data_IF_015687657750
#
_entry.id   IF_015687657750
#
_cell.length_a   1.000
_cell.length_b   1.000
_cell.length_c   1.000
_cell.angle_alpha   90.00
_cell.angle_beta   90.00
_cell.angle_gamma   90.00
#
_symmetry.space_group_name_H-M   'P 1'
#
loop_
_entity.id
_entity.type
_entity.pdbx_description
1 polymer ?
#
# COMPACT_ATOMS: atom_id res chain seq x y z
N UNK A 1 -13.85 5.71 35.96
CA UNK A 1 -13.56 6.55 34.24
C UNK A 1 -13.21 5.66 33.19
N UNK A 2 -13.70 5.12 31.98
CA UNK A 2 -13.51 4.37 31.46
C UNK A 2 -12.19 4.89 30.34
N UNK A 3 -10.55 3.89 30.68
CA UNK A 3 -10.18 4.46 30.00
C UNK A 3 -9.98 4.36 28.77
N UNK A 4 -10.90 3.88 28.31
CA UNK A 4 -11.24 3.69 26.74
C UNK A 4 -12.00 4.73 25.61
N UNK A 5 -11.38 6.02 26.04
CA UNK A 5 -12.10 7.19 24.92
C UNK A 5 -10.74 7.88 24.59
N UNK A 6 -9.72 7.58 25.26
CA UNK A 6 -8.44 8.41 24.37
C UNK A 6 -8.45 7.89 23.06
N UNK A 7 -9.16 8.70 22.07
CA UNK A 7 -8.55 8.31 20.56
C UNK A 7 -6.91 8.13 20.75
N UNK A 8 -6.50 6.92 19.68
CA UNK A 8 -4.92 6.28 19.53
C UNK A 8 -4.18 7.94 19.13
N UNK A 9 -3.10 8.37 19.68
CA UNK A 9 -1.97 9.40 18.90
C UNK A 9 -2.26 9.07 17.04
N UNK A 10 -2.04 8.05 16.84
CA UNK A 10 -1.88 7.81 15.03
C UNK A 10 -3.79 7.97 14.41
N UNK A 11 -4.35 7.87 15.45
CA UNK A 11 -5.67 8.01 14.99
C UNK A 11 -5.84 9.78 14.45
N UNK A 12 -5.26 10.24 15.62
CA UNK A 12 -5.79 11.96 15.50
C UNK A 12 -4.66 12.74 14.57
N UNK A 13 -3.20 12.01 14.85
CA UNK A 13 -2.05 12.51 13.75
C UNK A 13 -3.15 12.55 11.94
N UNK A 14 -3.70 10.99 12.10
CA UNK A 14 -3.91 10.75 10.80
C UNK A 14 -5.44 11.92 10.22
N UNK A 15 -6.18 12.36 11.36
CA UNK A 15 -7.23 13.13 11.06
C UNK A 15 -6.75 14.61 10.65
N UNK A 16 -5.85 14.87 11.35
CA UNK A 16 -5.08 16.35 11.11
C UNK A 16 -4.56 16.37 9.87
N UNK A 17 -3.50 15.46 9.74
CA UNK A 17 -3.12 14.92 8.15
C UNK A 17 -3.88 15.23 7.28
N UNK A 18 -4.64 14.28 7.09
CA UNK A 18 -6.18 14.28 6.10
C UNK A 18 -6.49 15.58 6.03
N UNK A 19 -7.25 16.28 7.04
CA UNK A 19 -7.49 17.55 6.63
C UNK A 19 -6.31 18.57 6.48
N UNK A 20 -5.28 18.43 6.93
CA UNK A 20 -4.39 19.64 6.56
C UNK A 20 -4.03 19.24 4.81
N UNK A 21 -3.85 18.09 4.51
CA UNK A 21 -3.54 17.39 2.88
C UNK A 21 -4.58 18.03 2.30
N UNK A 22 -5.46 17.90 2.82
CA UNK A 22 -7.09 18.16 1.72
C UNK A 22 -7.33 19.49 1.62
N UNK A 23 -7.22 20.39 2.52
CA UNK A 23 -6.87 21.83 2.75
C UNK A 23 -6.24 22.66 1.80
N UNK A 24 -5.15 21.96 1.71
CA UNK A 24 -4.08 22.65 1.01
C UNK A 24 -4.53 22.43 -0.34
N UNK A 25 -5.04 20.98 -0.87
CA UNK A 25 -5.02 20.65 -2.28
C UNK A 25 -6.55 21.34 -2.75
N UNK A 26 -7.66 21.54 -1.87
CA UNK A 26 -8.57 22.26 -2.30
C UNK A 26 -8.16 23.66 -2.31
N UNK A 27 -7.47 24.18 -1.49
CA UNK A 27 -7.27 25.91 -1.99
C UNK A 27 -6.27 25.78 -2.48
N UNK A 28 -5.12 24.96 -3.36
CA UNK A 28 -4.56 25.32 -4.77
C UNK A 28 -5.22 25.11 -5.98
N UNK A 29 -6.11 24.19 -5.68
CA UNK A 29 -7.42 23.90 -7.16
C UNK A 29 -7.85 24.58 -7.14
N UNK A 30 -8.23 25.44 -6.13
CA UNK A 30 -9.27 26.25 -6.22
C UNK A 30 -8.53 28.02 -6.81
N UNK A 31 -7.26 28.23 -6.48
CA UNK A 31 -6.68 28.95 -6.99
C UNK A 31 -5.72 28.56 -8.41
N UNK A 32 -5.79 27.43 -9.03
CA UNK A 32 -5.43 27.43 -9.97
C UNK A 32 -7.11 27.30 -11.01
N UNK A 33 -7.61 27.24 -10.57
CA UNK A 33 -9.30 27.42 -11.73
C UNK A 33 -9.42 28.64 -11.82
N UNK A 34 -8.92 29.63 -10.65
CA UNK A 34 -9.01 31.31 -10.78
C UNK A 34 -8.07 31.80 -11.41
N UNK A 35 -6.94 30.63 -12.69
CA UNK A 35 -5.94 31.17 -12.96
C UNK A 35 -5.00 31.81 -12.19
N UNK A 36 -4.82 31.45 -11.30
CA UNK A 36 -3.51 31.66 -10.10
C UNK A 36 -2.40 30.78 -9.91
N UNK A 37 -2.02 29.21 -10.09
CA UNK A 37 -1.42 28.85 -10.44
C UNK A 37 -1.36 28.08 -12.37
N UNK A 38 -0.51 27.66 -12.33
CA UNK A 38 0.17 27.07 -13.60
C UNK A 38 -0.51 25.77 -13.76
N UNK A 39 -1.25 25.15 -14.61
CA UNK A 39 -1.91 23.91 -15.18
C UNK A 39 -0.56 22.96 -14.63
N UNK A 40 1.00 23.21 -14.70
CA UNK A 40 1.84 21.90 -14.27
C UNK A 40 1.88 21.54 -12.75
N UNK A 41 0.87 21.88 -12.27
CA UNK A 41 1.28 21.28 -10.72
C UNK A 41 -0.41 20.90 -10.54
N UNK A 42 -1.08 20.76 -11.34
CA UNK A 42 -2.26 20.15 -11.25
C UNK A 42 -2.47 18.95 -10.34
N UNK A 43 -1.65 17.31 -11.33
CA UNK A 43 -1.09 16.53 -10.90
C UNK A 43 -1.04 16.13 -8.93
N UNK A 44 -0.21 17.49 -8.78
CA UNK A 44 0.61 17.01 -7.44
C UNK A 44 -0.66 17.87 -6.65
N UNK A 45 -1.49 18.24 -6.92
CA UNK A 45 -2.62 19.11 -6.08
C UNK A 45 -3.85 17.96 -6.06
N UNK A 46 -4.30 17.40 -6.95
CA UNK A 46 -5.03 16.10 -6.90
C UNK A 46 -4.76 15.41 -6.45
N UNK A 47 -3.68 14.44 -6.46
CA UNK A 47 -3.33 13.99 -4.74
C UNK A 47 -3.27 13.96 -3.65
N UNK A 48 -2.23 15.47 -3.59
CA UNK A 48 -2.78 15.72 -2.01
C UNK A 48 -4.36 15.79 -1.56
N UNK A 49 -5.32 16.32 -2.37
CA UNK A 49 -6.75 15.79 -2.13
C UNK A 49 -7.28 14.46 -1.43
N UNK A 50 -6.20 13.70 -2.71
CA UNK A 50 -7.20 11.98 -2.74
C UNK A 50 -6.29 11.25 -2.01
N UNK A 51 -5.36 11.84 -1.46
CA UNK A 51 -4.30 11.30 -0.17
C UNK A 51 -5.46 11.68 1.27
N UNK A 52 -5.30 13.62 1.07
CA UNK A 52 -6.37 14.02 2.45
C UNK A 52 -7.70 12.88 2.75
N UNK A 53 -8.40 13.08 1.30
CA UNK A 53 -9.99 12.10 1.78
C UNK A 53 -9.43 10.44 1.97
N UNK A 54 -8.25 9.82 1.11
CA UNK A 54 -8.16 8.53 1.95
C UNK A 54 -7.59 8.56 3.33
N UNK A 55 -7.06 9.71 3.81
CA UNK A 55 -6.70 9.83 5.02
C UNK A 55 -8.02 9.89 5.92
N UNK A 56 -9.07 10.54 5.77
CA UNK A 56 -10.13 11.49 6.34
C UNK A 56 -10.93 9.83 6.38
N UNK A 57 -11.26 9.18 5.32
CA UNK A 57 -12.25 7.78 4.83
C UNK A 57 -11.56 7.13 6.20
N UNK A 58 -13.00 6.35 6.76
CA UNK A 58 -12.78 5.26 7.38
C UNK A 58 -12.57 4.34 7.33
N UNK A 59 -12.19 3.65 6.36
CA UNK A 59 -12.50 2.59 5.96
C UNK A 59 -10.87 2.02 6.34
N UNK A 60 -10.53 0.97 6.78
CA UNK A 60 -8.99 0.51 6.91
C UNK A 60 -8.86 -0.13 5.76
N UNK A 61 -7.38 0.56 4.94
CA UNK A 61 -7.27 -0.44 4.16
C UNK A 61 -6.21 -1.43 4.57
N UNK A 62 -6.43 -2.70 4.02
CA UNK A 62 -6.03 -3.31 4.66
C UNK A 62 -5.36 -4.93 3.66
N UNK A 63 -4.31 -4.16 3.07
CA UNK A 63 -3.90 -5.17 1.87
C UNK A 63 -3.22 -6.20 2.40
N UNK A 64 -3.24 -7.20 1.43
CA UNK A 64 -2.06 -8.43 1.90
C UNK A 64 -0.35 -7.86 2.16
N UNK A 65 0.02 -9.22 2.57
CA UNK A 65 1.43 -8.46 2.57
C UNK A 65 2.30 -8.47 1.59
N UNK A 66 1.98 -9.16 0.82
CA UNK A 66 2.38 -9.01 -0.40
C UNK A 66 2.10 -7.91 -1.35
N UNK A 67 0.71 -7.37 -0.92
CA UNK A 67 0.01 -6.32 -1.59
C UNK A 67 0.98 -5.37 -0.98
N UNK A 68 1.30 -5.02 0.01
CA UNK A 68 2.10 -3.82 1.04
C UNK A 68 3.66 -3.59 0.60
N UNK A 69 3.85 -5.20 -0.17
CA UNK A 69 5.38 -4.89 -0.90
C UNK A 69 5.61 -4.77 -2.20
N UNK A 70 4.56 -4.84 -2.47
CA UNK A 70 4.23 -4.36 -4.24
C UNK A 70 4.03 -3.03 -4.10
N UNK A 71 3.13 -2.45 -3.28
CA UNK A 71 2.73 -1.04 -3.53
C UNK A 71 3.89 0.33 -2.77
N UNK A 72 4.87 -0.77 -1.84
CA UNK A 72 5.96 -0.27 -1.57
C UNK A 72 7.22 -0.19 -2.28
N UNK A 73 7.22 -1.27 -3.56
CA UNK A 73 8.29 -1.60 -4.38
C UNK A 73 8.11 -0.30 -5.12
N UNK A 74 6.71 -0.68 -6.03
CA UNK A 74 6.31 0.73 -6.99
C UNK A 74 6.74 2.08 -6.35
N UNK A 75 5.74 2.38 -5.36
CA UNK A 75 6.25 3.69 -4.88
C UNK A 75 7.53 4.51 -4.50
N UNK A 76 8.46 3.27 -4.44
CA UNK A 76 9.84 3.43 -4.24
C UNK A 76 10.61 3.55 -5.52
N UNK A 77 10.33 3.06 -6.63
CA UNK A 77 11.12 3.07 -7.67
C UNK A 77 10.55 3.95 -8.45
N UNK A 78 9.40 4.55 -8.64
CA UNK A 78 8.93 5.91 -9.08
C UNK A 78 9.32 6.87 -8.66
N UNK A 79 9.47 6.99 -7.25
CA UNK A 79 10.37 8.05 -6.42
C UNK A 79 11.82 8.27 -6.69
N UNK A 80 12.37 7.24 -7.02
CA UNK A 80 13.89 6.49 -7.45
C UNK A 80 13.91 7.48 -9.12
N UNK A 81 12.68 6.66 -10.06
CA UNK A 81 12.51 7.23 -11.46
C UNK A 81 13.05 8.88 -11.32
N UNK A 82 11.75 9.21 -10.88
CA UNK A 82 11.59 11.02 -10.86
C UNK A 82 12.61 11.37 -10.30
N UNK A 83 13.51 10.89 -9.04
CA UNK A 83 14.93 11.70 -8.60
C UNK A 83 16.30 11.75 -9.45
N UNK A 84 15.98 10.96 -10.79
CA UNK A 84 17.15 10.93 -11.76
C UNK A 84 17.19 12.61 -12.08
N UNK A 85 18.14 12.94 -11.81
CA UNK A 85 18.67 14.21 -12.63
C UNK A 85 18.86 14.67 -13.70
N UNK A 86 17.82 15.07 -14.70
CA UNK A 86 17.63 14.96 -15.95
C UNK A 86 18.39 16.46 -16.57
N UNK A 87 19.33 17.02 -15.74
CA UNK A 87 19.98 17.92 -16.06
C UNK A 87 21.64 18.39 -15.28
N UNK A 88 22.55 18.48 -15.83
CA UNK A 88 23.60 18.89 -15.49
C UNK A 88 24.27 20.51 -15.14
N UNK A 89 23.33 21.02 -14.54
CA UNK A 89 23.56 22.35 -14.50
C UNK A 89 23.48 22.61 -12.92
N UNK A 90 24.75 23.08 -12.50
CA UNK A 90 25.30 23.83 -11.20
C UNK A 90 23.73 24.89 -10.69
N UNK A 91 23.06 24.54 -9.79
CA UNK A 91 22.33 25.76 -8.55
C UNK A 91 21.00 25.99 -8.97
N UNK A 92 20.41 25.03 -10.24
CA UNK A 92 18.89 24.99 -10.61
C UNK A 92 18.09 26.71 -10.64
N UNK A 93 19.26 27.57 -10.90
CA UNK A 93 19.06 29.38 -10.72
C UNK A 93 18.41 29.26 -11.95
N UNK A 94 18.74 28.71 -13.11
CA UNK A 94 18.44 28.85 -14.67
C UNK A 94 17.02 27.97 -15.65
N UNK A 95 16.41 27.00 -14.14
CA UNK A 95 15.75 26.39 -15.17
C UNK A 95 14.34 26.52 -15.26
N UNK A 96 13.64 27.87 -16.04
CA UNK A 96 12.24 27.81 -16.18
C UNK A 96 11.57 26.82 -16.82
N UNK A 97 12.09 25.68 -17.07
CA UNK A 97 11.27 24.63 -17.95
C UNK A 97 10.59 23.32 -17.62
N UNK A 98 10.75 23.24 -15.62
CA UNK A 98 10.39 22.62 -14.72
C UNK A 98 9.92 23.18 -13.82
N UNK A 99 8.96 24.42 -14.59
CA UNK A 99 7.51 24.51 -13.21
C UNK A 99 6.56 23.80 -12.76
N UNK A 100 6.99 22.40 -13.18
CA UNK A 100 6.33 21.18 -12.89
C UNK A 100 6.52 20.15 -12.21
N UNK A 101 5.48 19.30 -11.53
CA UNK A 101 5.46 18.14 -11.26
C UNK A 101 6.53 17.04 -12.22
N UNK A 102 7.15 16.03 -11.57
CA UNK A 102 7.72 16.47 -10.04
C UNK A 102 8.95 16.85 -9.86
N UNK A 103 9.06 17.39 -9.02
CA UNK A 103 9.95 18.90 -8.43
C UNK A 103 11.81 18.27 -8.39
N UNK A 104 12.14 18.85 -9.41
CA UNK A 104 13.70 18.77 -9.58
C UNK A 104 14.73 19.04 -8.02
N UNK A 105 15.03 17.97 -7.35
CA UNK A 105 15.54 18.50 -6.07
C UNK A 105 17.16 18.35 -6.03
N UNK A 106 17.41 17.35 -7.03
CA UNK A 106 18.69 16.89 -6.90
C UNK A 106 19.41 17.45 -8.41
N UNK A 107 20.47 18.44 -8.14
CA UNK A 107 21.74 18.43 -9.13
C UNK A 107 23.13 18.46 -9.02
N UNK A 108 23.86 17.89 -9.29
CA UNK A 108 25.14 16.87 -10.09
C UNK A 108 25.97 17.57 -10.38
N UNK A 109 25.90 19.08 -11.12
CA UNK A 109 26.73 19.70 -11.79
C UNK A 109 27.38 20.52 -11.05
N UNK A 110 29.00 20.76 -10.51
CA UNK A 110 29.55 21.65 -10.04
C UNK A 110 29.80 21.73 -8.26
N UNK A 111 29.04 20.03 -8.02
CA UNK A 111 28.56 19.59 -6.65
C UNK A 111 27.23 18.85 -7.04
N UNK A 112 27.25 18.37 -5.62
CA UNK A 112 25.70 17.33 -5.24
C UNK A 112 24.83 18.74 -4.46
N UNK A 113 23.80 19.02 -4.94
CA UNK A 113 22.94 20.00 -4.73
C UNK A 113 21.74 19.57 -4.43
N UNK A 114 20.71 19.89 -3.01
CA UNK A 114 19.80 19.67 -2.69
C UNK A 114 18.83 20.55 -2.14
N UNK A 115 17.81 20.71 -3.21
CA UNK A 115 16.77 21.48 -2.68
C UNK A 115 15.91 21.23 -1.45
N UNK A 116 15.80 21.58 -0.61
CA UNK A 116 15.29 21.32 0.49
C UNK A 116 13.61 21.39 0.77
N UNK A 117 13.45 22.42 -0.58
CA UNK A 117 11.70 22.66 0.04
C UNK A 117 11.22 21.88 -0.99
N UNK A 118 11.90 21.23 -2.22
CA UNK A 118 11.57 20.59 -3.18
C UNK A 118 11.40 18.81 -2.97
N UNK A 119 12.46 18.61 -2.19
CA UNK A 119 12.67 17.63 -1.47
C UNK A 119 11.09 17.31 -0.88
N UNK A 120 10.92 17.89 0.49
CA UNK A 120 9.90 18.01 1.41
C UNK A 120 8.19 17.71 0.21
N UNK A 121 8.39 18.63 -0.90
CA UNK A 121 7.07 18.87 -1.42
C UNK A 121 7.00 16.88 -2.42
N UNK A 122 8.30 16.73 -2.53
CA UNK A 122 8.39 15.46 -3.22
C UNK A 122 7.76 14.13 -2.67
N UNK A 123 8.27 14.05 -1.43
CA UNK A 123 7.99 12.98 -0.36
C UNK A 123 6.72 13.18 0.25
N UNK A 124 6.07 14.38 0.40
CA UNK A 124 5.02 14.57 0.60
C UNK A 124 3.86 14.13 -0.57
N UNK A 125 4.11 14.34 -1.81
CA UNK A 125 3.74 13.31 -2.76
C UNK A 125 3.88 12.23 -3.02
N UNK A 126 5.03 11.82 -2.83
CA UNK A 126 5.17 9.83 -2.97
C UNK A 126 4.41 9.23 -1.54
N UNK A 127 4.40 10.10 -0.15
CA UNK A 127 3.91 9.20 0.53
C UNK A 127 1.93 9.19 -0.07
N UNK A 128 1.28 10.22 -0.59
CA UNK A 128 0.03 10.68 -0.95
C UNK A 128 0.37 9.74 -2.44
N UNK A 129 0.96 9.34 -3.17
CA UNK A 129 0.82 8.41 -3.76
C UNK A 129 0.77 7.34 -3.62
N UNK A 130 1.81 6.68 -2.45
CA UNK A 130 1.97 4.82 -1.94
C UNK A 130 0.61 4.77 -1.42
N UNK A 131 0.31 6.01 -0.26
CA UNK A 131 -1.09 5.42 0.29
C UNK A 131 -2.27 5.12 -0.83
N UNK A 132 -2.52 5.73 -2.14
CA UNK A 132 -3.70 5.94 -3.23
C UNK A 132 -3.13 4.35 -3.92
N UNK A 133 -1.64 3.87 -4.18
CA UNK A 133 -1.58 2.96 -4.55
C UNK A 133 -1.92 1.67 -3.67
N UNK A 134 -1.85 1.44 -2.31
CA UNK A 134 -1.86 0.64 -1.40
C UNK A 134 -3.74 0.52 -1.14
N UNK A 135 -4.31 1.39 -1.89
CA UNK A 135 -5.69 1.64 -1.54
C UNK A 135 -6.30 1.09 -3.42
N UNK A 136 -5.54 1.18 -3.90
CA UNK A 136 -5.75 0.58 -5.27
C UNK A 136 -5.43 -0.96 -5.25
N UNK A 137 -4.70 -1.13 -4.49
CA UNK A 137 -4.41 -2.79 -4.30
C UNK A 137 -5.14 -3.32 -3.32
N UNK A 138 -5.42 -2.81 -2.23
CA UNK A 138 -6.74 -3.46 -1.20
C UNK A 138 -7.91 -3.16 -1.96
N UNK A 139 -8.33 -2.47 -2.51
CA UNK A 139 -9.58 -2.72 -3.70
C UNK A 139 -9.96 -4.00 -4.35
N UNK A 140 -8.87 -3.85 -5.55
CA UNK A 140 -8.63 -4.98 -6.25
C UNK A 140 -8.47 -6.53 -5.42
N UNK A 141 -7.71 -6.65 -4.64
CA UNK A 141 -7.63 -7.76 -3.26
C UNK A 141 -9.19 -8.15 -3.17
N UNK A 142 -9.67 -7.12 -2.36
CA UNK A 142 -11.25 -7.56 -2.47
C UNK A 142 -12.02 -7.69 -3.27
N UNK A 143 -11.88 -7.18 -4.32
CA UNK A 143 -12.89 -7.83 -5.87
C UNK A 143 -12.06 -9.03 -6.42
N UNK A 144 -11.32 -9.62 -6.26
CA UNK A 144 -10.57 -11.23 -7.03
C UNK A 144 -11.48 -12.18 -5.78
N UNK A 145 -12.31 -13.00 -6.40
CA UNK A 145 -13.39 -13.95 -5.73
C UNK A 145 -11.91 -15.01 -4.96
N UNK A 146 -10.76 -15.10 -5.53
CA UNK A 146 -10.34 -16.51 -4.84
C UNK A 146 -9.25 -17.17 -3.68
N UNK A 147 -10.47 -15.61 -2.68
CA UNK A 147 -8.61 -15.96 -1.72
C UNK A 147 -9.82 -16.45 -0.37
N UNK A 148 -10.94 -16.75 -0.53
CA UNK A 148 -12.24 -17.01 1.00
C UNK A 148 -12.71 -18.18 0.53
N UNK A 149 -12.45 -19.22 -0.33
CA UNK A 149 -12.72 -20.57 0.12
C UNK A 149 -11.37 -21.49 0.88
N UNK A 150 -11.56 -21.34 2.09
CA UNK A 150 -10.35 -22.54 2.45
C UNK A 150 -10.71 -23.90 2.13
N UNK A 151 -9.67 -24.11 1.55
CA UNK A 151 -9.84 -25.72 0.75
C UNK A 151 -9.84 -26.59 2.12
N UNK A 152 -11.42 -27.10 2.59
CA UNK A 152 -11.33 -27.69 3.96
C UNK A 152 -10.80 -29.02 3.56
N UNK A 153 -9.24 -29.27 3.76
CA UNK A 153 -8.54 -30.22 4.20
C UNK A 153 -8.80 -31.57 4.76
N UNK A 154 -9.69 -31.16 5.79
CA UNK A 154 -9.88 -31.61 6.79
C UNK A 154 -10.75 -33.21 6.42
N UNK A 155 -11.70 -32.54 4.96
CA UNK A 155 -11.95 -33.51 4.45
C UNK A 155 -11.38 -34.80 3.25
N UNK A 156 -10.20 -34.52 3.10
CA UNK A 156 -9.32 -35.41 2.30
C UNK A 156 -8.27 -36.25 3.05
N UNK A 157 -8.42 -36.01 4.61
CA UNK A 157 -7.46 -36.35 5.21
C UNK A 157 -8.26 -37.97 5.56
N UNK A 158 -9.21 -38.66 4.92
CA UNK A 158 -10.04 -40.14 5.16
C UNK A 158 -10.24 -41.46 4.35
N UNK A 159 -9.24 -41.07 3.02
CA UNK A 159 -9.72 -42.26 2.54
C UNK A 159 -8.13 -42.93 2.04
N UNK A 160 -7.32 -43.12 3.03
CA UNK A 160 -6.60 -44.23 2.65
C UNK A 160 -6.56 -45.26 4.03
N UNK A 161 -7.37 -46.25 4.35
CA UNK A 161 -7.47 -47.66 4.67
C UNK A 161 -7.42 -48.06 3.73
N UNK A 162 -6.07 -49.30 3.74
CA UNK A 162 -6.54 -50.98 3.84
C UNK A 162 -5.83 -51.15 5.46
N UNK A 163 -6.46 -51.08 5.79
CA UNK A 163 -6.09 -52.63 7.28
C UNK A 163 -5.95 -53.36 6.44
N UNK A 164 -4.94 -53.80 6.22
CA UNK A 164 -4.18 -55.83 6.14
C UNK A 164 -3.06 -55.77 6.74
N UNK A 165 -3.20 -55.88 8.01
CA UNK A 165 -2.37 -56.96 9.08
C UNK A 165 -2.92 -56.72 10.32
N UNK A 166 -3.95 -57.92 10.85
CA UNK A 166 -3.85 -58.45 12.18
C UNK A 166 -4.62 -59.14 12.08
N UNK A 167 -5.18 -60.11 10.91
CA UNK A 167 -5.25 -61.32 11.31
C UNK A 167 -4.32 -62.75 11.13
N UNK A 168 -3.26 -63.08 11.77
CA UNK A 168 -2.00 -63.32 11.93
C UNK A 168 -1.91 -64.24 13.20
N UNK A 169 -2.36 -64.10 14.36
CA UNK A 169 -2.31 -64.20 15.59
C UNK A 169 -3.98 -64.88 16.17
N UNK A 170 -3.92 -66.32 16.52
CA UNK A 170 -5.10 -66.35 17.37
C UNK A 170 -6.00 -67.14 16.80
N UNK A 171 -5.29 -68.57 16.26
CA UNK A 171 -6.19 -69.65 15.94
C UNK A 171 -6.04 -71.14 16.46
N UNK A 172 -5.13 -70.83 17.80
CA UNK A 172 -5.23 -72.33 18.88
C UNK A 172 -6.45 -72.17 19.73
N UNK A 173 -7.52 -73.48 19.37
CA UNK A 173 -8.20 -73.27 20.37
C UNK A 173 -9.86 -73.82 20.30
N UNK A 174 -10.17 -73.48 18.84
CA UNK A 174 -12.02 -74.02 19.07
C UNK A 174 -12.07 -75.56 18.15
N UNK A 175 -12.31 -76.69 19.34
CA UNK A 175 -12.54 -77.73 19.13
C UNK A 175 -14.00 -78.20 19.65
N UNK A 176 -14.89 -77.79 18.46
CA UNK A 176 -16.29 -78.05 18.77
C UNK A 176 -16.47 -79.55 17.50
N UNK A 177 -16.39 -80.93 18.19
CA UNK A 177 -16.85 -82.04 17.74
C UNK A 177 -17.83 -82.00 17.42
N UNK A 178 -18.49 -82.89 16.53
CA UNK A 178 -19.79 -83.76 16.59
C UNK A 178 -20.77 -83.44 15.35
N UNK A 179 -20.40 -84.36 13.98
CA UNK A 179 -21.48 -84.98 13.53
C UNK A 179 -20.66 -85.82 12.52
N UNK A 180 -20.81 -87.07 12.74
CA UNK A 180 -20.62 -88.30 12.07
C UNK A 180 -20.35 -89.42 12.98
#
# INVERSE_FOLDING_TARGET
MNAKLWPSIPAVLRVMAGWFLLGIGVLNLAVSADGGLTDTFLIFHLVLVAGGVLLLMRRRLIPSRPGIVVGAVLTLAAMVATAIPTTTRCCMAEYPARHGFPYPFLGIDGGVHVDVKYLVADLVFWACAGLLALAVIALVEALLPERRTPVDLTRYGGHAEPRVRDTAEDRTGENVGGLT
#
